data_IF_869806282875
#
_entry.id   IF_869806282875
#
_cell.length_a   1.000
_cell.length_b   1.000
_cell.length_c   1.000
_cell.angle_alpha   90.00
_cell.angle_beta   90.00
_cell.angle_gamma   90.00
#
_symmetry.space_group_name_H-M   'P 1'
#
loop_
_entity.id
_entity.type
_entity.pdbx_description
1 polymer ?
#
# COMPACT_ATOMS: atom_id res chain seq x y z
N UNK A 1 0.64 38.46 -15.70
CA UNK A 1 0.32 36.38 -15.71
C UNK A 1 1.00 35.84 -13.98
N UNK A 2 -0.13 35.55 -13.56
CA UNK A 2 0.28 34.98 -12.22
C UNK A 2 0.49 33.56 -11.67
N UNK A 3 1.75 33.37 -11.49
CA UNK A 3 2.09 31.59 -11.60
C UNK A 3 1.65 31.12 -10.36
N UNK A 4 0.76 29.82 -10.53
CA UNK A 4 0.60 29.20 -9.18
C UNK A 4 1.46 28.62 -8.50
N UNK A 5 1.42 28.84 -7.15
CA UNK A 5 2.33 28.38 -6.03
C UNK A 5 3.02 26.85 -6.05
N UNK A 6 2.10 25.83 -6.87
CA UNK A 6 2.51 24.76 -7.06
C UNK A 6 3.24 24.43 -8.53
N UNK A 7 2.87 25.43 -8.70
CA UNK A 7 3.39 25.22 -10.90
C UNK A 7 4.85 24.62 -11.32
N UNK A 8 5.73 25.04 -10.17
CA UNK A 8 7.06 24.48 -10.18
C UNK A 8 6.89 22.97 -9.97
N UNK A 9 6.59 22.47 -9.06
CA UNK A 9 6.19 21.09 -8.42
C UNK A 9 5.42 20.51 -9.55
N UNK A 10 4.50 20.79 -9.97
CA UNK A 10 4.06 19.78 -11.14
C UNK A 10 4.51 19.46 -12.65
N UNK A 11 5.53 20.69 -12.78
CA UNK A 11 6.16 20.44 -13.29
C UNK A 11 7.30 19.83 -13.38
N UNK A 12 7.63 19.95 -12.06
CA UNK A 12 9.04 18.95 -12.15
C UNK A 12 8.21 17.02 -11.59
N UNK A 13 7.20 16.88 -11.25
CA UNK A 13 6.41 15.94 -11.53
C UNK A 13 6.19 15.61 -13.21
N UNK A 14 5.95 16.50 -13.59
CA UNK A 14 5.65 15.99 -15.37
C UNK A 14 7.24 15.47 -15.68
N UNK A 15 7.40 16.08 -15.68
CA UNK A 15 9.13 15.95 -16.32
C UNK A 15 9.75 14.39 -15.70
N UNK A 16 9.54 13.95 -15.27
CA UNK A 16 9.71 12.82 -14.24
C UNK A 16 8.69 11.64 -14.35
N UNK A 17 7.54 11.89 -14.78
CA UNK A 17 6.39 11.04 -15.55
C UNK A 17 7.11 10.89 -16.91
N UNK A 18 7.29 11.72 -17.68
CA UNK A 18 7.81 11.42 -19.05
C UNK A 18 9.20 10.65 -18.75
N UNK A 19 10.25 10.05 -18.15
CA UNK A 19 11.23 9.46 -18.19
C UNK A 19 10.72 7.95 -18.30
N UNK A 20 11.82 6.78 -18.88
CA UNK A 20 11.76 5.74 -19.15
C UNK A 20 10.56 5.29 -16.90
N UNK A 21 11.37 5.27 -16.68
CA UNK A 21 11.11 4.69 -15.27
C UNK A 21 9.94 5.01 -14.67
N UNK A 22 9.49 6.65 -14.81
CA UNK A 22 8.02 7.07 -14.69
C UNK A 22 7.06 6.74 -15.48
N UNK A 23 7.45 6.04 -16.43
CA UNK A 23 6.24 5.51 -17.22
C UNK A 23 5.71 3.97 -16.78
N UNK A 24 7.36 3.06 -16.16
CA UNK A 24 6.86 2.08 -15.58
C UNK A 24 6.06 2.19 -14.53
N UNK A 25 6.75 3.09 -13.96
CA UNK A 25 5.55 3.45 -12.44
C UNK A 25 4.41 3.82 -13.01
N UNK A 26 4.27 4.47 -13.87
CA UNK A 26 2.86 4.93 -14.15
C UNK A 26 1.78 3.76 -14.62
N UNK A 27 2.33 3.10 -15.01
CA UNK A 27 1.86 2.07 -15.98
C UNK A 27 1.05 1.31 -14.56
N UNK A 28 2.20 0.71 -13.69
CA UNK A 28 1.76 -0.21 -12.64
C UNK A 28 0.64 0.51 -11.94
N UNK A 29 0.86 2.09 -11.36
CA UNK A 29 0.05 2.81 -10.77
C UNK A 29 -1.31 2.98 -10.96
N UNK A 30 -1.74 3.09 -12.48
CA UNK A 30 -2.96 2.69 -13.24
C UNK A 30 -3.53 2.13 -12.87
N UNK A 31 -3.28 0.46 -13.03
CA UNK A 31 -3.51 -0.89 -12.64
C UNK A 31 -4.02 -0.77 -10.82
N UNK A 32 -3.14 -0.44 -10.21
CA UNK A 32 -3.40 -0.68 -8.62
C UNK A 32 -4.64 0.37 -8.01
N UNK A 33 -4.21 1.71 -8.87
CA UNK A 33 -5.07 2.50 -8.17
C UNK A 33 -6.57 2.46 -8.98
N UNK A 34 -6.54 2.05 -10.33
CA UNK A 34 -8.02 1.19 -10.95
C UNK A 34 -9.23 0.46 -10.17
N UNK A 35 -7.91 -0.38 -9.55
CA UNK A 35 -8.33 -1.57 -8.43
C UNK A 35 -8.51 -0.61 -7.01
N UNK A 36 -8.07 -0.37 -6.97
CA UNK A 36 -8.85 0.61 -5.19
C UNK A 36 -9.69 1.35 -5.54
N UNK A 37 -10.12 2.04 -6.76
CA UNK A 37 -11.14 2.50 -7.25
C UNK A 37 -12.60 1.57 -6.94
N UNK A 38 -11.87 0.29 -8.13
CA UNK A 38 -13.07 -0.69 -8.07
C UNK A 38 -13.60 -1.35 -6.85
N UNK A 39 -12.44 -1.74 -5.87
CA UNK A 39 -13.12 -1.95 -3.84
C UNK A 39 -13.57 -0.78 -3.38
N UNK A 40 -13.34 0.70 -4.05
CA UNK A 40 -14.28 1.72 -3.09
C UNK A 40 -15.03 1.82 -3.30
N UNK A 41 -15.73 1.10 -4.65
CA UNK A 41 -16.84 1.11 -5.21
C UNK A 41 -17.76 0.26 -5.02
N UNK A 42 -17.41 -0.79 -4.52
CA UNK A 42 -17.82 -2.07 -4.23
C UNK A 42 -18.12 -2.01 -2.65
N UNK A 43 -17.17 -1.86 -1.94
CA UNK A 43 -17.43 -2.28 -0.42
C UNK A 43 -17.75 -1.06 0.12
N UNK A 44 -17.37 0.08 -0.25
CA UNK A 44 -17.27 1.77 0.71
C UNK A 44 -18.99 2.80 -0.18
N UNK A 45 -19.42 1.88 -1.30
CA UNK A 45 -20.82 2.22 -1.24
C UNK A 45 -20.72 3.85 -2.21
N UNK A 46 -19.26 3.27 -3.09
CA UNK A 46 -19.00 4.84 -4.05
C UNK A 46 -19.84 4.85 -5.39
N UNK A 47 -20.66 3.70 -5.65
CA UNK A 47 -21.61 3.56 -6.86
C UNK A 47 -22.03 5.12 -6.72
N UNK A 48 -22.82 5.32 -5.53
CA UNK A 48 -23.76 7.10 -6.11
C UNK A 48 -23.52 7.87 -4.48
N UNK A 49 -23.33 8.81 -4.68
CA UNK A 49 -23.20 9.87 -3.66
C UNK A 49 -24.21 9.97 -2.48
N UNK A 50 -23.78 9.03 -1.36
CA UNK A 50 -24.65 8.76 -0.77
C UNK A 50 -25.28 10.24 0.44
N UNK A 51 -24.09 10.78 0.31
CA UNK A 51 -24.34 12.97 0.84
C UNK A 51 -24.79 13.20 0.26
N UNK A 52 -25.87 14.21 0.61
CA UNK A 52 -25.65 15.58 -0.09
C UNK A 52 -24.64 16.63 0.36
N UNK A 53 -24.29 17.41 -0.19
CA UNK A 53 -23.12 18.14 -0.46
C UNK A 53 -22.20 17.79 -0.54
N UNK A 54 -20.87 18.53 -1.38
CA UNK A 54 -19.99 18.55 -1.59
C UNK A 54 -18.71 17.93 -0.70
N UNK A 55 -18.49 18.85 0.65
CA UNK A 55 -17.96 18.42 2.21
C UNK A 55 -18.30 16.85 3.00
N UNK A 56 -19.78 16.75 2.51
CA UNK A 56 -19.83 15.01 3.16
C UNK A 56 -19.64 14.25 2.10
N UNK A 57 -19.91 14.18 1.13
CA UNK A 57 -19.25 13.08 0.31
C UNK A 57 -18.05 13.29 -0.29
N UNK A 58 -16.86 13.96 0.01
CA UNK A 58 -15.42 14.35 0.32
C UNK A 58 -15.07 13.38 1.51
N UNK A 59 -15.72 13.82 2.65
CA UNK A 59 -15.35 13.42 4.23
C UNK A 59 -15.65 11.89 3.65
N UNK A 60 -16.41 11.08 2.92
CA UNK A 60 -16.54 9.75 2.79
C UNK A 60 -15.66 9.11 2.08
N UNK A 61 -15.44 10.30 1.05
CA UNK A 61 -14.01 9.36 -0.03
C UNK A 61 -12.67 9.30 0.76
N UNK A 62 -12.73 10.52 1.81
CA UNK A 62 -10.98 10.45 2.36
C UNK A 62 -11.51 9.68 3.01
N UNK A 63 -12.57 9.15 4.39
CA UNK A 63 -12.30 8.05 5.47
C UNK A 63 -12.17 6.58 4.66
N UNK A 64 -13.18 6.01 3.44
CA UNK A 64 -12.44 4.96 2.64
C UNK A 64 -10.92 5.35 2.41
N UNK A 65 -10.60 6.20 2.05
CA UNK A 65 -9.09 6.03 1.67
C UNK A 65 -8.47 6.01 2.44
N UNK A 66 -8.64 6.42 3.47
CA UNK A 66 -7.56 6.26 5.08
C UNK A 66 -8.10 4.66 5.16
N UNK A 67 -9.04 3.78 5.32
CA UNK A 67 -9.43 2.75 5.73
C UNK A 67 -8.74 1.70 4.75
N UNK A 68 -8.70 2.08 3.51
CA UNK A 68 -7.84 1.37 2.61
C UNK A 68 -6.28 1.82 3.09
N UNK A 69 -5.80 2.79 3.06
CA UNK A 69 -4.12 2.92 3.28
C UNK A 69 -3.92 2.11 4.73
N UNK A 70 -4.58 2.22 5.72
CA UNK A 70 -4.28 1.96 6.88
C UNK A 70 -3.86 0.09 6.83
N UNK A 71 -5.21 -0.65 5.78
CA UNK A 71 -5.17 -1.96 5.45
C UNK A 71 -4.10 -2.08 4.93
N UNK A 72 -3.61 -1.22 4.01
CA UNK A 72 -2.05 -1.68 3.49
C UNK A 72 -0.95 -1.63 3.62
N UNK A 73 -1.14 -0.63 4.72
CA UNK A 73 0.32 -0.59 5.97
C UNK A 73 0.41 -1.91 6.93
N UNK A 74 -0.78 -2.49 7.36
CA UNK A 74 -1.00 -3.67 8.17
C UNK A 74 -0.60 -4.68 7.02
N UNK A 75 -0.97 -5.14 6.44
CA UNK A 75 -0.37 -6.02 5.30
C UNK A 75 0.93 -5.79 5.62
N UNK A 76 1.51 -4.70 5.06
CA UNK A 76 3.13 -4.37 4.90
C UNK A 76 3.99 -4.85 6.38
N UNK A 77 3.17 -4.31 7.36
CA UNK A 77 4.26 -4.71 8.35
C UNK A 77 3.84 -6.13 8.62
N UNK A 78 2.65 -6.58 8.28
CA UNK A 78 2.43 -8.00 8.73
C UNK A 78 3.66 -9.13 7.87
N UNK A 79 3.90 -8.67 6.65
CA UNK A 79 4.64 -9.40 5.33
C UNK A 79 6.43 -9.17 6.21
N UNK A 80 6.48 -7.88 6.58
CA UNK A 80 7.83 -7.57 7.17
C UNK A 80 8.03 -8.91 8.47
N UNK A 81 6.64 -8.24 9.06
CA UNK A 81 7.45 -9.12 10.48
C UNK A 81 7.39 -10.79 9.87
N UNK A 82 6.82 -11.24 8.74
CA UNK A 82 6.85 -12.86 8.72
C UNK A 82 8.59 -12.82 7.74
N UNK A 83 9.10 -12.08 7.54
CA UNK A 83 10.21 -11.90 6.54
C UNK A 83 11.38 -12.18 7.84
N UNK A 84 11.19 -11.13 8.67
CA UNK A 84 11.89 -11.23 9.69
C UNK A 84 12.01 -12.37 10.63
N UNK A 85 10.78 -12.99 10.79
CA UNK A 85 10.74 -14.37 11.45
C UNK A 85 11.20 -15.12 10.82
N UNK A 86 11.50 -15.31 9.43
CA UNK A 86 11.98 -16.65 8.43
C UNK A 86 13.54 -16.20 8.19
N UNK A 87 14.33 -14.86 8.57
CA UNK A 87 15.55 -14.40 8.56
C UNK A 87 15.76 -14.80 10.34
N UNK A 88 15.06 -14.84 11.27
CA UNK A 88 15.68 -15.23 12.60
C UNK A 88 15.16 -16.52 12.86
N UNK A 89 15.15 -17.92 12.23
CA UNK A 89 15.23 -19.12 12.09
C UNK A 89 16.47 -19.64 11.30
N UNK A 90 16.94 -18.99 10.72
CA UNK A 90 18.35 -19.65 10.04
C UNK A 90 19.72 -19.30 10.73
N UNK A 91 19.34 -18.56 11.62
CA UNK A 91 20.43 -18.29 12.95
C UNK A 91 20.56 -19.56 14.10
N UNK A 92 19.68 -20.55 14.14
CA UNK A 92 19.22 -21.28 15.50
C UNK A 92 19.96 -22.32 15.37
N UNK A 93 21.10 -22.78 15.76
CA UNK A 93 22.17 -23.77 15.88
C UNK A 93 21.37 -24.92 16.74
N UNK A 94 20.90 -25.66 15.88
CA UNK A 94 20.70 -27.09 16.66
C UNK A 94 21.49 -27.76 17.82
N UNK A 95 20.76 -27.49 19.13
CA UNK A 95 21.30 -28.05 20.29
C UNK A 95 21.55 -29.13 20.08
N UNK A 96 22.44 -30.18 20.22
CA UNK A 96 23.39 -30.93 20.56
C UNK A 96 22.72 -31.87 21.27
N UNK A 97 21.86 -31.32 22.53
CA UNK A 97 21.08 -31.93 23.10
C UNK A 97 19.89 -32.75 23.05
N UNK A 98 19.07 -32.15 20.85
CA UNK A 98 17.97 -33.36 20.88
C UNK A 98 18.05 -34.47 20.25
N UNK A 99 19.60 -35.01 19.96
CA UNK A 99 19.92 -36.12 19.46
C UNK A 99 20.30 -37.17 20.12
N UNK A 100 20.18 -36.61 21.78
CA UNK A 100 20.60 -37.56 22.71
C UNK A 100 19.27 -38.33 23.31
N UNK A 101 18.15 -37.41 23.25
CA UNK A 101 16.91 -38.25 23.78
C UNK A 101 16.14 -39.20 22.32
N UNK A 102 17.02 -39.15 21.28
CA UNK A 102 15.95 -39.79 20.22
C UNK A 102 17.16 -41.62 20.00
N UNK A 103 17.96 -41.70 20.27
CA UNK A 103 18.81 -42.73 20.37
C UNK A 103 18.73 -43.82 21.40
N UNK A 104 18.32 -43.60 22.46
CA UNK A 104 18.09 -43.81 23.41
C UNK A 104 16.89 -44.74 24.06
N UNK A 105 16.10 -44.84 23.29
CA UNK A 105 14.71 -44.68 23.64
C UNK A 105 14.24 -46.45 22.62
#
# INVERSE_FOLDING_TARGET
ITRHVWEEAKEKANALRLTKWGKKVYARRKETVERSFADAKQHHGHRYARFRGLMKVQMQCLLAATAQNMKKLALLALFYWLLMVQKGQSGRPVTSSGWQNAMMG
#
